data_IF_931289758628
#
_entry.id   IF_931289758628
#
_cell.length_a   1.000
_cell.length_b   1.000
_cell.length_c   1.000
_cell.angle_alpha   90.00
_cell.angle_beta   90.00
_cell.angle_gamma   90.00
#
_symmetry.space_group_name_H-M   'P 1'
#
loop_
_entity.id
_entity.type
_entity.pdbx_description
1 polymer ?
#
# COMPACT_ATOMS: atom_id res chain seq x y z
N UNK A 1 -45.52 55.17 -28.95
CA UNK A 1 -44.47 54.48 -28.07
C UNK A 1 -44.67 53.33 -27.86
N UNK A 2 -45.74 52.83 -27.94
CA UNK A 2 -46.00 51.30 -27.08
C UNK A 2 -45.31 50.22 -27.62
N UNK A 3 -46.03 50.52 -29.12
CA UNK A 3 -46.05 49.31 -30.61
C UNK A 3 -44.38 48.65 -30.78
N UNK A 4 -43.80 50.02 -30.55
CA UNK A 4 -41.77 49.82 -31.03
C UNK A 4 -41.04 48.83 -30.10
N UNK A 5 -41.67 49.21 -28.90
CA UNK A 5 -41.12 48.75 -27.19
C UNK A 5 -40.93 47.53 -27.04
N UNK A 6 -42.45 47.23 -27.74
CA UNK A 6 -42.91 45.32 -27.38
C UNK A 6 -42.02 44.72 -28.23
N UNK A 7 -42.07 45.48 -29.52
CA UNK A 7 -41.46 44.90 -31.05
C UNK A 7 -40.12 44.33 -30.97
N UNK A 8 -39.35 45.62 -29.93
CA UNK A 8 -37.81 45.59 -29.39
C UNK A 8 -37.42 44.26 -28.64
N UNK A 9 -38.53 44.55 -27.27
CA UNK A 9 -38.22 43.36 -26.25
C UNK A 9 -38.64 42.01 -27.01
N UNK A 10 -39.66 41.74 -27.87
CA UNK A 10 -39.44 40.21 -28.70
C UNK A 10 -38.54 39.71 -29.39
N UNK A 11 -37.69 41.06 -30.13
CA UNK A 11 -36.76 40.49 -31.16
C UNK A 11 -35.58 40.37 -29.90
N UNK A 12 -35.17 41.42 -29.14
CA UNK A 12 -34.58 40.39 -28.14
C UNK A 12 -34.31 39.54 -27.30
N UNK A 13 -35.78 38.77 -26.74
CA UNK A 13 -35.92 38.03 -26.54
C UNK A 13 -36.01 36.91 -27.39
N UNK A 14 -36.13 36.44 -28.59
CA UNK A 14 -36.08 36.13 -29.60
C UNK A 14 -34.05 35.73 -30.00
N UNK A 15 -33.37 36.41 -29.91
CA UNK A 15 -31.83 36.53 -30.31
C UNK A 15 -31.24 36.06 -28.61
N UNK A 16 -31.50 36.26 -27.34
CA UNK A 16 -31.68 35.88 -26.21
C UNK A 16 -31.55 34.22 -26.52
N UNK A 17 -32.77 33.87 -26.80
CA UNK A 17 -33.25 32.02 -26.82
C UNK A 17 -32.08 31.45 -27.87
N UNK A 18 -31.66 31.92 -29.09
CA UNK A 18 -31.36 31.35 -30.01
C UNK A 18 -29.55 31.72 -29.61
N UNK A 19 -28.99 32.22 -28.92
CA UNK A 19 -27.35 32.56 -28.61
C UNK A 19 -27.52 31.31 -27.46
N UNK A 20 -28.63 30.97 -26.65
CA UNK A 20 -28.43 30.07 -25.19
C UNK A 20 -28.39 29.10 -25.62
N UNK A 21 -29.85 28.54 -26.92
CA UNK A 21 -30.01 26.83 -27.06
C UNK A 21 -28.77 26.81 -28.29
N UNK A 22 -28.06 28.23 -28.89
CA UNK A 22 -26.60 27.59 -29.92
C UNK A 22 -25.85 27.28 -28.39
N UNK A 23 -25.19 27.84 -27.16
CA UNK A 23 -24.15 27.66 -26.77
C UNK A 23 -24.50 26.02 -26.54
N UNK A 24 -25.55 25.82 -25.54
CA UNK A 24 -26.22 24.29 -24.99
C UNK A 24 -26.12 23.33 -26.25
N UNK A 25 -26.26 23.43 -27.28
CA UNK A 25 -25.81 22.68 -28.75
C UNK A 25 -24.43 22.44 -28.78
N UNK A 26 -24.17 23.36 -28.48
CA UNK A 26 -22.36 23.29 -28.99
C UNK A 26 -21.33 22.17 -27.54
N UNK A 27 -22.01 22.80 -26.53
CA UNK A 27 -21.67 22.06 -25.07
C UNK A 27 -21.82 20.70 -25.14
N UNK A 28 -23.15 20.14 -25.57
CA UNK A 28 -23.85 19.36 -25.83
C UNK A 28 -22.76 18.23 -26.85
N UNK A 29 -22.25 18.80 -27.97
CA UNK A 29 -21.65 18.27 -29.26
C UNK A 29 -20.07 17.91 -28.38
N UNK A 30 -19.71 18.93 -27.56
CA UNK A 30 -18.55 18.98 -27.18
C UNK A 30 -18.35 17.44 -25.84
N UNK A 31 -19.43 17.70 -25.30
CA UNK A 31 -19.52 16.39 -24.19
C UNK A 31 -19.74 15.04 -24.72
N UNK A 32 -20.57 15.18 -26.27
CA UNK A 32 -20.59 14.00 -26.74
C UNK A 32 -19.18 13.26 -27.47
N UNK A 33 -18.24 14.84 -27.64
CA UNK A 33 -17.08 14.27 -28.48
C UNK A 33 -16.08 13.53 -27.27
N UNK A 34 -15.99 14.23 -26.25
CA UNK A 34 -15.30 13.88 -25.05
C UNK A 34 -16.03 12.13 -24.93
N UNK A 35 -17.00 12.33 -24.86
CA UNK A 35 -17.93 10.82 -24.21
C UNK A 35 -17.62 9.80 -25.17
N UNK A 36 -17.32 10.03 -26.61
CA UNK A 36 -17.38 8.95 -27.67
C UNK A 36 -15.91 9.35 -28.45
N UNK A 37 -14.99 10.09 -28.63
CA UNK A 37 -13.95 10.31 -29.29
C UNK A 37 -12.73 10.87 -28.74
N UNK A 38 -12.30 10.06 -27.43
CA UNK A 38 -11.27 10.42 -26.41
C UNK A 38 -10.08 10.09 -27.32
N UNK A 39 -9.21 11.17 -27.45
CA UNK A 39 -8.23 11.23 -28.31
C UNK A 39 -7.13 10.46 -27.61
N UNK A 40 -6.76 9.10 -28.25
CA UNK A 40 -6.27 8.08 -27.72
C UNK A 40 -4.72 8.13 -28.50
N UNK A 41 -3.95 8.57 -27.00
CA UNK A 41 -2.65 8.32 -27.16
C UNK A 41 -2.07 6.46 -26.73
N UNK A 42 -1.16 5.95 -27.88
CA UNK A 42 -1.29 4.51 -27.68
C UNK A 42 -0.06 4.17 -26.72
N UNK A 43 -0.21 4.05 -25.65
CA UNK A 43 0.77 3.48 -24.67
C UNK A 43 0.82 1.59 -24.77
N UNK A 44 2.04 1.68 -25.79
CA UNK A 44 2.26 -0.05 -25.95
C UNK A 44 2.64 -0.82 -24.50
N UNK A 45 1.53 -1.59 -24.53
CA UNK A 45 1.83 -2.86 -23.83
C UNK A 45 2.91 -3.68 -24.14
N UNK A 46 4.45 -3.84 -23.36
CA UNK A 46 5.73 -4.84 -23.16
C UNK A 46 5.29 -6.04 -22.29
N UNK A 47 4.94 -7.11 -22.81
CA UNK A 47 5.51 -7.65 -22.33
C UNK A 47 6.86 -8.76 -22.06
N UNK A 48 7.13 -7.73 -21.20
CA UNK A 48 8.87 -8.42 -21.02
C UNK A 48 8.64 -10.27 -19.69
N UNK A 49 9.59 -10.28 -20.19
CA UNK A 49 9.64 -12.11 -19.21
C UNK A 49 10.27 -11.68 -17.88
N UNK A 50 9.98 -12.55 -16.92
CA UNK A 50 9.76 -12.35 -15.61
C UNK A 50 11.82 -12.46 -14.83
N UNK A 51 12.53 -13.11 -15.63
CA UNK A 51 13.75 -13.28 -15.67
C UNK A 51 14.58 -12.19 -15.92
N UNK A 52 14.22 -11.09 -16.93
CA UNK A 52 15.10 -10.20 -17.50
C UNK A 52 14.51 -8.85 -16.15
N UNK A 53 13.61 -8.41 -16.10
CA UNK A 53 12.99 -7.62 -15.01
C UNK A 53 14.25 -8.01 -13.55
N UNK A 54 14.06 -8.89 -12.94
CA UNK A 54 15.18 -8.79 -11.95
C UNK A 54 16.40 -8.83 -12.01
N UNK A 55 17.21 -9.38 -12.90
CA UNK A 55 18.68 -8.63 -13.01
C UNK A 55 19.10 -7.05 -13.26
N UNK A 56 18.23 -6.74 -13.86
CA UNK A 56 17.85 -5.09 -14.12
C UNK A 56 17.65 -4.44 -12.98
N UNK A 57 16.83 -5.14 -12.25
CA UNK A 57 16.22 -4.20 -11.00
C UNK A 57 17.23 -4.73 -9.66
N UNK A 58 17.59 -5.77 -9.81
CA UNK A 58 18.85 -5.91 -8.56
C UNK A 58 20.21 -4.84 -8.70
N UNK A 59 20.61 -5.04 -9.96
CA UNK A 59 21.62 -4.32 -10.22
C UNK A 59 21.27 -2.58 -10.36
N UNK A 60 20.08 -2.36 -10.72
CA UNK A 60 19.20 -1.04 -10.09
C UNK A 60 19.47 -0.77 -9.14
N UNK A 61 18.97 -1.27 -7.58
CA UNK A 61 19.03 -1.68 -6.65
C UNK A 61 20.60 -1.38 -5.94
N UNK A 62 21.18 -2.03 -6.07
CA UNK A 62 22.54 -1.93 -5.83
C UNK A 62 23.37 -0.80 -6.21
N UNK A 63 23.23 -0.14 -6.76
CA UNK A 63 23.80 0.97 -7.98
C UNK A 63 23.02 2.26 -7.40
N UNK A 64 22.08 2.42 -6.91
CA UNK A 64 21.62 3.53 -6.47
C UNK A 64 21.57 4.04 -4.86
N UNK A 65 22.00 5.17 -4.46
CA UNK A 65 22.32 5.47 -3.22
C UNK A 65 21.10 6.02 -2.25
N UNK A 66 19.73 6.01 -3.25
CA UNK A 66 18.88 6.24 -2.62
C UNK A 66 17.27 5.95 -3.57
N UNK A 67 16.17 5.25 -2.30
CA UNK A 67 15.36 4.47 -3.30
C UNK A 67 14.45 5.05 -4.56
N UNK A 68 14.17 4.64 -5.93
CA UNK A 68 13.99 4.98 -6.50
C UNK A 68 12.36 5.20 -6.33
N UNK A 69 11.76 6.54 -6.21
CA UNK A 69 10.65 6.20 -6.45
C UNK A 69 10.06 6.03 -7.84
N UNK A 70 9.14 4.89 -7.46
CA UNK A 70 8.12 4.06 -9.08
C UNK A 70 6.95 4.64 -9.70
N UNK A 71 7.28 5.97 -10.74
CA UNK A 71 5.96 6.78 -10.77
C UNK A 71 4.58 6.39 -11.24
N UNK A 72 4.20 5.43 -10.44
CA UNK A 72 2.52 4.74 -10.37
C UNK A 72 2.17 4.22 -9.30
N UNK A 73 2.44 4.96 -8.19
CA UNK A 73 2.20 5.06 -6.72
C UNK A 73 1.27 6.16 -6.51
N UNK A 74 -0.37 5.65 -6.26
CA UNK A 74 -0.89 7.44 -6.03
C UNK A 74 -0.99 7.49 -4.71
N UNK A 75 0.22 7.63 -3.67
CA UNK A 75 0.29 7.94 -2.37
C UNK A 75 1.63 8.47 -2.49
N UNK A 76 1.55 9.79 -2.32
CA UNK A 76 2.39 11.03 -2.34
C UNK A 76 3.01 11.80 -1.04
N UNK A 77 2.53 10.94 -0.07
CA UNK A 77 2.31 11.42 0.94
C UNK A 77 3.76 11.24 2.08
N UNK A 78 4.56 12.13 2.17
CA UNK A 78 5.85 11.57 3.23
C UNK A 78 5.78 10.72 4.15
N UNK A 79 4.29 10.91 5.00
CA UNK A 79 4.10 10.10 6.31
C UNK A 79 4.27 8.52 6.40
N UNK A 80 3.69 8.26 4.68
CA UNK A 80 3.50 7.06 4.13
C UNK A 80 4.78 6.08 3.65
N UNK A 81 6.12 7.14 3.39
CA UNK A 81 6.62 6.94 2.73
C UNK A 81 7.99 7.39 4.53
N UNK A 82 7.74 7.37 5.06
CA UNK A 82 8.72 7.84 6.17
C UNK A 82 10.05 6.81 6.01
N UNK A 83 11.53 6.93 5.81
CA UNK A 83 12.42 6.20 6.05
C UNK A 83 12.67 6.09 6.91
N UNK A 84 12.57 4.66 7.54
CA UNK A 84 13.18 4.49 9.20
C UNK A 84 14.49 4.72 9.16
N UNK A 85 15.28 5.60 9.82
CA UNK A 85 16.83 5.64 9.90
C UNK A 85 17.82 4.43 9.88
N UNK A 86 16.75 3.10 10.26
CA UNK A 86 17.65 1.68 10.20
C UNK A 86 16.20 1.16 9.69
N UNK A 87 15.99 0.98 8.68
CA UNK A 87 15.15 -0.35 7.88
C UNK A 87 15.34 -1.39 8.41
N UNK A 88 14.24 -2.44 8.72
CA UNK A 88 14.31 -3.53 9.14
C UNK A 88 15.08 -4.67 7.71
N UNK A 89 16.05 -5.27 8.03
CA UNK A 89 16.24 -6.28 7.19
C UNK A 89 15.73 -6.57 6.18
N UNK A 90 14.37 -7.71 6.21
CA UNK A 90 13.48 -7.91 5.46
C UNK A 90 13.20 -6.62 4.22
N UNK A 91 13.04 -4.90 4.60
CA UNK A 91 13.25 -3.86 2.88
C UNK A 91 14.54 -3.84 2.99
N UNK A 92 16.05 -4.13 3.46
CA UNK A 92 17.44 -3.77 2.82
C UNK A 92 17.11 -4.38 1.86
N UNK A 93 16.50 -6.14 1.46
CA UNK A 93 16.51 -6.76 0.77
C UNK A 93 15.65 -7.20 -0.30
N UNK A 94 14.11 -6.95 0.23
CA UNK A 94 13.06 -6.97 -0.42
C UNK A 94 12.27 -5.40 -1.26
N UNK A 95 12.96 -4.66 -0.50
CA UNK A 95 12.63 -3.05 -0.73
C UNK A 95 11.24 -2.66 -0.10
N UNK A 96 10.52 -1.60 -0.31
CA UNK A 96 9.48 -0.66 -0.06
C UNK A 96 8.37 -1.93 -0.14
N UNK A 97 8.05 -2.19 -1.39
CA UNK A 97 7.07 -2.85 -2.07
C UNK A 97 7.43 -4.39 -2.31
N UNK A 98 7.33 -5.08 -1.74
CA UNK A 98 7.92 -6.33 -2.06
C UNK A 98 6.86 -7.83 -2.60
N UNK A 99 5.40 -6.73 -2.46
CA UNK A 99 4.23 -7.43 -3.32
C UNK A 99 4.09 -7.41 -4.53
N UNK A 100 4.50 -8.61 -5.26
CA UNK A 100 4.28 -7.95 -6.96
C UNK A 100 3.71 -9.65 -7.37
N UNK A 101 3.54 -10.47 -6.92
CA UNK A 101 2.66 -11.99 -7.41
C UNK A 101 1.59 -11.93 -7.68
N UNK A 102 0.43 -11.41 -6.74
CA UNK A 102 -1.05 -11.51 -6.83
C UNK A 102 -1.55 -9.71 -7.47
N UNK A 103 -1.44 -9.61 -8.20
CA UNK A 103 -2.02 -8.28 -8.97
C UNK A 103 -3.35 -7.77 -8.26
N UNK A 104 -4.44 -8.24 -7.79
CA UNK A 104 -5.45 -8.15 -7.69
C UNK A 104 -5.40 -7.38 -5.72
N UNK A 105 -4.27 -7.85 -5.05
CA UNK A 105 -4.03 -7.99 -3.74
C UNK A 105 -2.58 -6.73 -3.56
N UNK A 106 -1.88 -6.71 -4.53
CA UNK A 106 -1.05 -5.85 -4.18
C UNK A 106 -0.66 -4.38 -3.79
N UNK A 107 -1.85 -4.10 -4.01
CA UNK A 107 -1.98 -2.42 -3.76
C UNK A 107 -2.33 -2.21 -2.07
N UNK A 108 -3.67 -3.37 -1.55
CA UNK A 108 -3.26 -3.38 -0.20
C UNK A 108 -2.59 -4.02 0.22
N UNK A 109 -1.44 -5.10 0.33
CA UNK A 109 -0.53 -5.68 1.10
C UNK A 109 0.43 -4.75 0.81
N UNK A 110 0.99 -4.18 -0.62
CA UNK A 110 1.51 -2.95 -0.33
C UNK A 110 1.34 -1.91 0.61
N UNK A 111 0.69 -1.65 0.58
CA UNK A 111 0.14 -0.42 1.64
C UNK A 111 0.15 -0.71 3.47
N UNK A 112 0.06 -2.42 3.78
CA UNK A 112 0.00 -2.27 4.95
C UNK A 112 1.57 -2.34 5.57
N UNK A 113 2.54 -2.03 4.52
CA UNK A 113 4.19 -2.21 4.94
C UNK A 113 4.54 -0.46 5.61
N UNK A 114 3.56 0.52 4.85
CA UNK A 114 3.52 1.39 5.11
C UNK A 114 2.92 1.67 7.14
N UNK A 115 2.23 0.24 7.74
CA UNK A 115 1.60 0.96 8.44
C UNK A 115 2.01 -0.30 9.88
N UNK A 116 2.65 -1.09 9.24
CA UNK A 116 3.10 -2.64 10.33
C UNK A 116 4.39 -2.79 9.66
N UNK A 117 5.06 -4.14 10.20
CA UNK A 117 6.72 -4.39 10.09
C UNK A 117 5.76 -5.86 9.46
N UNK A 118 6.73 -6.37 8.14
CA UNK A 118 6.59 -7.76 7.92
C UNK A 118 6.13 -8.46 8.72
N UNK A 119 6.85 -8.79 9.78
CA UNK A 119 6.56 -10.03 10.85
C UNK A 119 5.33 -9.49 11.53
N UNK A 120 4.57 -8.73 11.16
CA UNK A 120 2.96 -8.90 11.69
C UNK A 120 2.40 -9.74 10.71
N UNK A 121 2.29 -9.84 10.03
CA UNK A 121 2.05 -10.66 8.59
C UNK A 121 2.70 -12.36 8.68
N UNK A 122 3.88 -12.19 8.55
CA UNK A 122 5.19 -13.21 8.55
C UNK A 122 5.38 -13.82 9.70
N UNK A 123 5.28 -13.20 11.05
CA UNK A 123 5.46 -14.23 11.89
C UNK A 123 4.37 -14.41 12.60
N UNK A 124 3.44 -15.94 12.41
CA UNK A 124 2.34 -16.16 13.16
C UNK A 124 2.29 -16.39 14.14
N UNK A 125 1.31 -16.39 15.02
CA UNK A 125 0.92 -16.42 16.53
C UNK A 125 1.57 -18.12 16.85
N UNK A 126 1.49 -18.90 15.92
CA UNK A 126 1.82 -20.27 16.27
C UNK A 126 3.30 -20.46 16.17
N UNK A 127 4.39 -19.38 15.90
CA UNK A 127 5.88 -19.88 15.93
C UNK A 127 6.37 -20.34 17.42
N UNK A 128 6.53 -20.95 17.40
CA UNK A 128 7.48 -21.61 18.68
C UNK A 128 6.82 -20.83 20.07
N UNK A 129 5.55 -21.24 19.79
CA UNK A 129 4.90 -21.38 21.33
C UNK A 129 4.54 -20.19 22.00
N UNK A 130 4.83 -18.66 21.37
CA UNK A 130 4.98 -17.64 21.72
C UNK A 130 3.71 -16.77 21.56
N UNK A 131 3.80 -16.62 22.78
CA UNK A 131 2.41 -15.12 23.62
C UNK A 131 3.16 -14.00 22.87
N UNK A 132 2.70 -13.78 21.96
CA UNK A 132 3.57 -12.57 21.22
C UNK A 132 2.14 -12.07 21.07
N UNK A 133 2.01 -10.37 21.52
CA UNK A 133 1.00 -9.55 21.03
C UNK A 133 1.42 -8.22 19.99
N UNK A 134 0.93 -7.17 19.98
CA UNK A 134 0.97 -6.46 19.38
C UNK A 134 1.09 -4.81 19.67
N UNK A 135 1.99 -3.91 19.37
CA UNK A 135 1.95 -2.86 19.74
C UNK A 135 2.96 -1.72 18.72
N UNK A 136 2.13 -0.30 18.98
CA UNK A 136 3.12 0.37 18.57
C UNK A 136 4.93 0.90 18.49
N UNK A 137 5.45 0.90 17.37
CA UNK A 137 6.93 1.35 17.51
C UNK A 137 7.05 2.70 16.61
N UNK A 138 7.18 3.16 17.57
CA UNK A 138 8.01 4.85 16.98
C UNK A 138 9.14 4.81 15.86
N UNK A 139 8.47 5.56 14.63
CA UNK A 139 9.29 5.47 13.83
C UNK A 139 10.97 5.92 13.81
N UNK A 140 11.12 7.15 14.98
CA UNK A 140 12.36 7.89 15.16
C UNK A 140 12.87 7.44 16.82
N UNK A 141 12.94 6.73 17.21
CA UNK A 141 12.95 6.53 18.43
C UNK A 141 13.13 4.73 18.51
N UNK A 142 12.21 3.98 17.85
CA UNK A 142 12.01 2.68 18.08
C UNK A 142 11.37 2.12 18.85
N UNK A 143 11.24 3.71 20.14
CA UNK A 143 10.69 3.33 21.48
C UNK A 143 8.64 2.80 21.42
N UNK A 144 8.54 1.88 21.71
CA UNK A 144 7.16 0.95 22.15
C UNK A 144 6.36 2.19 22.48
N UNK A 145 5.12 1.94 22.19
CA UNK A 145 4.13 2.54 22.37
C UNK A 145 2.56 1.88 22.84
N UNK A 146 1.45 2.17 23.06
CA UNK A 146 0.13 1.60 23.29
C UNK A 146 -0.41 2.42 22.47
N UNK A 147 0.11 4.15 22.10
CA UNK A 147 -1.03 5.22 21.90
C UNK A 147 0.47 5.54 20.37
N UNK A 148 -0.94 5.77 19.25
CA UNK A 148 -0.06 6.76 17.93
C UNK A 148 -1.00 7.64 17.77
N UNK A 149 -0.18 8.98 17.18
CA UNK A 149 -0.99 10.30 16.38
C UNK A 149 -1.49 9.58 14.87
N UNK A 150 -2.46 10.54 14.84
CA UNK A 150 -2.50 10.26 13.37
C UNK A 150 -4.35 9.70 13.20
N UNK A 151 -3.92 9.05 12.35
CA UNK A 151 -5.41 8.57 11.03
C UNK A 151 -5.28 7.76 9.81
N UNK A 152 -6.06 6.35 9.61
CA UNK A 152 -6.68 7.15 8.32
C UNK A 152 -4.63 6.44 7.41
N UNK A 153 -4.09 5.74 8.56
CA UNK A 153 -2.17 4.63 7.27
C UNK A 153 -2.03 6.03 7.45
N UNK A 154 -2.25 7.49 8.24
CA UNK A 154 -0.73 7.84 8.40
C UNK A 154 -0.46 8.18 9.63
N UNK A 155 0.17 7.49 10.47
CA UNK A 155 0.81 7.41 11.37
C UNK A 155 2.65 7.71 11.59
N UNK A 156 2.80 7.94 13.08
CA UNK A 156 4.16 8.24 13.21
C UNK A 156 4.65 7.00 13.55
N UNK A 157 4.28 5.87 14.10
CA UNK A 157 4.73 4.68 14.18
C UNK A 157 4.50 3.43 13.43
N UNK A 158 5.21 2.20 13.98
CA UNK A 158 4.39 1.06 12.94
C UNK A 158 3.64 0.02 13.84
N UNK A 159 3.11 -0.72 13.27
CA UNK A 159 2.48 -2.22 14.28
C UNK A 159 3.35 -2.94 14.11
N UNK A 160 4.35 -3.43 15.23
CA UNK A 160 5.25 -4.44 15.31
C UNK A 160 5.15 -5.74 16.21
N UNK A 161 5.20 -7.09 15.86
CA UNK A 161 5.19 -8.13 17.20
C UNK A 161 6.00 -7.80 18.44
N UNK A 162 5.83 -7.82 19.54
CA UNK A 162 6.08 -8.45 20.91
C UNK A 162 6.11 -9.36 21.64
N UNK A 163 7.16 -10.08 21.77
CA UNK A 163 7.30 -11.03 22.87
C UNK A 163 7.72 -10.97 24.32
N UNK A 164 7.48 -11.40 25.12
CA UNK A 164 7.79 -10.89 26.62
C UNK A 164 8.74 -12.35 27.26
N UNK A 165 9.48 -12.18 27.29
CA UNK A 165 10.53 -13.13 27.57
C UNK A 165 11.06 -12.40 28.94
N UNK A 166 10.82 -13.42 29.84
CA UNK A 166 11.08 -13.17 31.49
C UNK A 166 11.14 -11.45 32.29
N UNK A 167 9.70 -11.12 31.73
CA UNK A 167 9.39 -9.46 31.96
C UNK A 167 10.30 -8.91 31.05
N UNK A 168 10.88 -9.48 29.76
CA UNK A 168 11.67 -8.13 29.16
C UNK A 168 10.94 -8.48 27.59
N UNK A 169 10.36 -7.22 27.43
CA UNK A 169 9.86 -7.35 25.69
C UNK A 169 10.66 -6.51 24.38
N UNK A 170 10.52 -7.95 23.76
CA UNK A 170 11.65 -8.10 22.61
C UNK A 170 10.82 -7.95 21.48
N UNK A 171 11.27 -6.76 20.91
CA UNK A 171 10.42 -6.71 18.88
C UNK A 171 11.02 -7.59 18.04
N UNK A 172 10.02 -8.26 17.53
CA UNK A 172 10.39 -9.76 17.06
C UNK A 172 10.68 -9.14 15.53
N UNK A 173 10.61 -8.21 15.04
CA UNK A 173 11.07 -7.29 13.87
C UNK A 173 12.25 -7.02 13.97
N UNK A 174 13.28 -7.15 15.33
CA UNK A 174 14.56 -6.65 15.22
C UNK A 174 15.26 -8.24 15.31
N UNK A 175 14.66 -9.05 15.78
CA UNK A 175 15.16 -9.91 16.04
C UNK A 175 15.74 -10.95 14.95
N UNK A 176 16.88 -10.86 14.45
CA UNK A 176 17.78 -11.00 13.37
C UNK A 176 19.19 -11.74 14.38
N UNK A 177 19.35 -12.95 14.49
CA UNK A 177 19.89 -13.37 16.05
C UNK A 177 20.92 -12.81 15.03
N UNK A 178 21.88 -12.56 16.70
CA UNK A 178 23.38 -12.11 16.83
C UNK A 178 24.15 -12.48 15.53
N UNK A 179 23.99 -14.15 15.60
CA UNK A 179 24.58 -15.16 14.64
C UNK A 179 24.45 -14.61 13.39
N UNK A 180 23.33 -14.03 13.35
CA UNK A 180 22.76 -13.29 11.66
C UNK A 180 23.80 -11.89 11.33
N UNK A 181 23.38 -10.96 12.10
CA UNK A 181 24.04 -10.29 12.19
C UNK A 181 25.65 -10.57 11.88
N UNK A 182 26.08 -10.94 12.27
CA UNK A 182 27.72 -11.37 12.12
C UNK A 182 27.80 -11.76 11.25
N UNK A 183 26.78 -12.85 10.40
CA UNK A 183 26.74 -13.51 9.11
C UNK A 183 26.67 -11.79 7.90
N UNK A 184 25.43 -11.40 7.94
CA UNK A 184 25.46 -10.55 7.27
C UNK A 184 26.22 -9.45 7.65
N UNK A 185 27.22 -8.64 8.43
CA UNK A 185 28.11 -8.38 8.27
C UNK A 185 29.69 -8.70 7.94
N UNK A 186 29.47 -9.72 7.58
CA UNK A 186 30.75 -10.49 6.52
C UNK A 186 30.32 -10.58 5.69
N UNK A 187 29.12 -10.27 4.83
CA UNK A 187 28.82 -10.22 3.72
C UNK A 187 29.16 -8.83 3.22
N UNK A 188 30.23 -8.18 3.25
CA UNK A 188 30.54 -6.96 2.45
C UNK A 188 30.04 -6.98 1.39
N UNK A 189 29.98 -5.95 0.73
CA UNK A 189 29.01 -5.36 -0.79
C UNK A 189 29.90 -5.89 -1.84
N UNK A 190 30.79 -6.48 -1.91
CA UNK A 190 31.97 -7.05 -3.04
C UNK A 190 32.17 -8.42 -2.79
N UNK A 191 31.19 -9.35 -2.21
CA UNK A 191 31.48 -10.55 -2.04
C UNK A 191 29.96 -11.20 -1.79
N UNK A 192 29.19 -10.69 -2.63
CA UNK A 192 27.75 -11.70 -2.70
C UNK A 192 28.52 -12.27 -3.67
N UNK A 193 28.36 -13.81 -2.70
CA UNK A 193 28.34 -15.01 -4.28
C UNK A 193 27.61 -16.08 -4.60
N UNK A 194 26.94 -16.33 -5.25
CA UNK A 194 25.82 -17.30 -5.36
C UNK A 194 25.59 -18.13 -4.52
N UNK A 195 26.97 -18.71 -4.27
CA UNK A 195 26.90 -20.03 -3.26
C UNK A 195 26.44 -19.54 -1.63
N UNK A 196 26.40 -18.18 -1.26
CA UNK A 196 25.57 -17.87 0.04
C UNK A 196 24.34 -17.08 -0.03
N UNK A 197 23.53 -18.14 -1.17
CA UNK A 197 22.29 -17.60 -1.46
C UNK A 197 21.15 -18.68 -0.78
N UNK A 198 21.62 -20.13 -0.41
CA UNK A 198 21.20 -20.44 1.12
C UNK A 198 21.22 -20.13 2.35
N UNK A 199 22.38 -20.04 2.40
CA UNK A 199 22.40 -19.41 3.89
C UNK A 199 21.46 -18.02 4.26
N UNK A 200 21.46 -17.45 3.22
CA UNK A 200 20.78 -16.10 3.12
C UNK A 200 19.10 -16.85 3.02
N UNK A 201 18.86 -17.98 2.33
CA UNK A 201 17.62 -18.01 2.17
C UNK A 201 16.67 -18.78 3.94
N UNK A 202 17.74 -19.08 4.62
CA UNK A 202 17.76 -19.79 6.26
C UNK A 202 16.92 -18.76 6.95
N UNK A 203 16.90 -17.31 6.69
CA UNK A 203 16.20 -16.13 7.51
C UNK A 203 15.18 -16.35 7.25
N UNK A 204 14.05 -16.83 5.88
CA UNK A 204 13.23 -17.46 5.39
C UNK A 204 12.59 -18.55 6.76
N UNK A 205 13.44 -19.56 7.37
CA UNK A 205 13.12 -20.56 7.79
C UNK A 205 13.31 -20.71 9.20
N UNK A 206 14.28 -19.46 9.69
CA UNK A 206 13.83 -19.41 11.46
C UNK A 206 12.70 -18.76 11.93
N UNK A 207 12.31 -17.91 11.24
CA UNK A 207 11.67 -17.32 11.98
C UNK A 207 10.37 -16.11 11.03
N UNK A 208 10.25 -16.90 10.17
CA UNK A 208 9.17 -16.39 9.26
C UNK A 208 7.95 -18.22 8.47
N UNK A 209 6.80 -17.98 8.96
CA UNK A 209 5.50 -18.66 8.31
C UNK A 209 5.60 -18.71 7.07
N UNK A 210 5.78 -20.00 6.33
CA UNK A 210 5.23 -20.57 4.88
C UNK A 210 3.92 -19.17 4.42
N UNK A 211 2.79 -19.49 5.36
CA UNK A 211 1.91 -19.22 5.07
C UNK A 211 1.59 -17.43 5.93
N UNK A 212 1.26 -16.72 5.20
CA UNK A 212 1.12 -15.15 5.41
C UNK A 212 0.06 -15.09 6.22
N UNK A 213 -0.42 -13.93 7.07
CA UNK A 213 -1.86 -13.70 7.76
C UNK A 213 -2.37 -13.29 6.25
N UNK A 214 -3.95 -13.19 6.36
CA UNK A 214 -4.88 -12.87 5.40
C UNK A 214 -5.63 -12.25 5.93
N UNK A 215 -6.20 -11.59 4.56
CA UNK A 215 -7.01 -10.12 4.91
C UNK A 215 -8.24 -10.27 6.57
N UNK A 216 -8.96 -11.46 6.18
CA UNK A 216 -9.41 -11.67 7.25
C UNK A 216 -9.17 -12.62 8.81
N UNK A 217 -7.90 -12.80 8.65
CA UNK A 217 -7.56 -12.92 10.06
C UNK A 217 -7.39 -11.93 10.91
N UNK A 218 -6.64 -10.44 10.42
CA UNK A 218 -6.71 -9.29 11.17
C UNK A 218 -8.32 -8.62 11.11
N UNK A 219 -8.77 -8.57 9.68
CA UNK A 219 -10.18 -7.75 9.72
C UNK A 219 -11.25 -8.53 9.63
N UNK A 220 -11.63 -9.16 11.06
CA UNK A 220 -12.60 -9.63 11.81
C UNK A 220 -12.89 -9.75 13.39
N UNK A 221 -13.87 -9.56 13.95
CA UNK A 221 -14.34 -9.27 15.32
C UNK A 221 -13.42 -10.46 16.02
N UNK A 222 -12.99 -10.51 17.21
CA UNK A 222 -11.71 -11.26 17.91
C UNK A 222 -10.65 -12.17 16.74
N UNK A 223 -10.44 -11.04 16.03
CA UNK A 223 -9.22 -11.17 14.97
C UNK A 223 -7.46 -11.15 15.52
N UNK A 224 -6.88 -11.38 14.50
CA UNK A 224 -5.06 -11.62 14.80
C UNK A 224 -4.88 -10.40 15.39
N UNK A 225 -5.53 -9.35 14.78
CA UNK A 225 -4.96 -8.30 15.64
C UNK A 225 -6.02 -7.67 16.90
N UNK A 226 -5.64 -7.19 18.05
CA UNK A 226 -6.77 -6.71 18.77
C UNK A 226 -6.95 -4.87 18.55
N UNK A 227 -7.81 -4.61 17.79
CA UNK A 227 -7.34 -3.32 17.43
C UNK A 227 -7.78 -2.56 18.98
N UNK A 228 -8.54 -2.87 19.85
CA UNK A 228 -9.00 -1.94 21.20
C UNK A 228 -7.76 -1.92 21.88
N UNK A 229 -6.94 -2.84 22.10
CA UNK A 229 -5.40 -2.68 22.25
C UNK A 229 -4.35 -1.77 22.26
N UNK A 230 -4.49 -1.96 20.46
CA UNK A 230 -3.85 -0.80 19.17
C UNK A 230 -4.10 0.51 19.96
N UNK A 231 -5.08 1.03 20.02
CA UNK A 231 -5.86 2.07 20.46
C UNK A 231 -6.91 2.85 19.72
N UNK A 232 -7.17 1.66 19.07
CA UNK A 232 -8.27 2.88 17.98
C UNK A 232 -9.39 2.78 18.40
N UNK A 233 -10.17 3.93 17.75
CA UNK A 233 -11.61 4.13 18.49
C UNK A 233 -12.64 3.46 18.11
N UNK A 234 -13.69 2.91 18.81
CA UNK A 234 -14.92 2.03 18.48
C UNK A 234 -15.09 2.37 16.90
N UNK A 235 -15.42 3.28 16.44
CA UNK A 235 -15.93 3.90 15.26
C UNK A 235 -14.85 3.09 14.26
N UNK A 236 -13.57 3.45 14.33
CA UNK A 236 -12.63 2.72 13.31
C UNK A 236 -12.42 1.43 13.39
N UNK A 237 -12.71 0.69 14.65
CA UNK A 237 -12.58 -0.66 14.76
C UNK A 237 -13.92 -1.09 14.27
N UNK A 238 -15.03 -0.64 14.11
CA UNK A 238 -16.17 -1.15 12.99
C UNK A 238 -15.75 -1.03 11.69
N UNK A 239 -15.16 0.19 11.09
CA UNK A 239 -14.65 0.01 9.60
C UNK A 239 -14.04 -0.51 9.73
N UNK A 240 -12.45 -1.13 10.12
CA UNK A 240 -11.85 -1.93 9.85
C UNK A 240 -12.34 -3.72 10.44
N UNK A 241 -13.49 -4.06 10.86
CA UNK A 241 -13.73 -4.99 11.03
C UNK A 241 -15.16 -5.48 10.22
N UNK A 242 -15.95 -4.39 9.55
CA UNK A 242 -17.25 -4.69 9.00
C UNK A 242 -16.33 -4.45 7.62
N UNK A 243 -15.41 -4.42 7.20
CA UNK A 243 -14.96 -3.82 6.08
C UNK A 243 -15.26 -4.71 4.60
N UNK A 244 -15.87 -4.30 3.98
CA UNK A 244 -16.51 -5.06 2.51
C UNK A 244 -15.25 -5.44 1.91
N UNK A 245 -14.42 -4.54 1.84
CA UNK A 245 -12.98 -4.82 0.93
C UNK A 245 -11.90 -5.61 1.21
N UNK A 246 -12.47 -6.54 2.45
CA UNK A 246 -11.75 -7.83 2.57
C UNK A 246 -12.15 -8.84 2.60
N UNK A 247 -13.46 -8.48 2.45
CA UNK A 247 -14.67 -9.55 2.33
C UNK A 247 -14.76 -9.98 0.88
N UNK A 248 -14.42 -8.83 -0.02
CA UNK A 248 -14.58 -8.42 -1.49
C UNK A 248 -13.10 -9.36 -2.25
N UNK A 249 -11.78 -9.04 -1.63
CA UNK A 249 -10.48 -9.52 -1.80
C UNK A 249 -10.83 -11.13 -1.23
N UNK A 250 -10.97 -11.67 -0.63
CA UNK A 250 -11.15 -12.71 -0.46
C UNK A 250 -12.14 -13.74 -1.07
N UNK A 251 -14.00 -13.29 -1.14
CA UNK A 251 -14.69 -14.06 -1.68
C UNK A 251 -14.47 -13.66 -3.38
N UNK A 252 -14.47 -12.04 -4.11
CA UNK A 252 -14.59 -12.26 -5.25
C UNK A 252 -13.24 -12.12 -6.02
N UNK A 253 -13.48 -13.72 -6.66
CA UNK A 253 -12.26 -13.74 -7.77
C UNK A 253 -12.50 -12.38 -9.43
N UNK A 254 -13.63 -12.19 -9.41
CA UNK A 254 -13.99 -10.96 -10.34
C UNK A 254 -14.16 -9.87 -9.85
N UNK A 255 -13.55 -8.77 -9.58
CA UNK A 255 -14.22 -7.20 -9.35
C UNK A 255 -14.65 -6.65 -10.93
N UNK A 256 -16.04 -6.85 -10.52
CA UNK A 256 -16.16 -6.10 -11.63
C UNK A 256 -16.42 -4.41 -11.63
N UNK A 257 -15.62 -3.93 -11.80
CA UNK A 257 -15.54 -2.78 -12.38
C UNK A 257 -17.05 -1.75 -12.70
N UNK A 258 -17.97 -1.39 -12.05
CA UNK A 258 -18.61 -0.47 -13.41
C UNK A 258 -17.91 -0.06 -14.64
N UNK A 259 -18.97 -0.12 -15.36
CA UNK A 259 -18.66 0.08 -17.03
C UNK A 259 -18.04 1.85 -16.71
N UNK A 260 -18.93 2.88 -15.52
CA UNK A 260 -18.48 3.86 -15.63
C UNK A 260 -17.23 4.46 -15.05
N UNK A 261 -16.34 3.72 -14.27
CA UNK A 261 -15.43 3.28 -13.79
C UNK A 261 -13.72 2.64 -14.17
N UNK A 262 -14.71 1.43 -15.45
CA UNK A 262 -13.12 1.59 -16.67
C UNK A 262 -12.42 2.40 -17.34
N UNK A 263 -11.44 2.40 -16.83
CA UNK A 263 -10.31 3.47 -17.68
C UNK A 263 -10.71 2.57 -18.97
N UNK A 264 -10.96 3.57 -20.42
CA UNK A 264 -10.71 3.64 -21.31
C UNK A 264 -9.63 3.35 -21.94
#
# INVERSE_FOLDING_TARGET
MSSLLLILKRVFALLFKTVYIGFFFVFCILLLKMLYFPAVEQEKSVAVSEYERNSEMIEMILNKEKPVPRDHFHMTDETVFRLEPDPPLCLKCHGFYPHTKDVKKLSFLNLHVGIMACEVCHVRKDFKGSNHYFAWADLETGKKSMKVKGGYGKYDAKIVPIKEVKGVHERLDQLIDEKFHDFYSSLQETKYQPEHRDDLMKIHEYNLSKKAVICLDCHKKDGYLNFSTLGFSRNRINQLTSSEVSRMVEHYDTFYMPKMLRSQ
#
